data_IF_480470063204
#
_entry.id   IF_480470063204
#
_cell.length_a   1.000
_cell.length_b   1.000
_cell.length_c   1.000
_cell.angle_alpha   90.00
_cell.angle_beta   90.00
_cell.angle_gamma   90.00
#
_symmetry.space_group_name_H-M   'P 1'
#
loop_
_entity.id
_entity.type
_entity.pdbx_description
1 polymer ?
#
# COMPACT_ATOMS: atom_id res chain seq x y z
N UNK A 1 9.79 -6.03 -8.99
CA UNK A 1 9.54 -6.74 -8.08
C UNK A 1 9.29 -8.21 -8.66
N UNK A 2 9.70 -9.01 -8.61
CA UNK A 2 9.31 -10.45 -9.43
C UNK A 2 7.92 -11.32 -8.71
N UNK A 3 7.82 -10.50 -7.15
CA UNK A 3 6.29 -11.50 -6.93
C UNK A 3 4.84 -10.89 -7.25
N UNK A 4 4.98 -9.34 -7.92
CA UNK A 4 4.07 -8.70 -8.38
C UNK A 4 3.06 -8.89 -9.13
N UNK A 5 1.88 -9.36 -9.57
CA UNK A 5 1.17 -10.09 -10.69
C UNK A 5 0.71 -9.36 -11.29
N UNK A 6 1.27 -9.31 -12.71
CA UNK A 6 0.47 -8.66 -14.07
C UNK A 6 -0.61 -8.33 -13.54
N UNK A 7 -0.50 -6.51 -14.39
CA UNK A 7 -1.87 -5.50 -14.19
C UNK A 7 -2.69 -4.97 -12.66
N UNK A 8 -1.74 -5.63 -12.05
CA UNK A 8 -2.55 -5.03 -10.33
C UNK A 8 -1.89 -4.06 -9.82
N UNK A 9 -0.67 -3.46 -10.49
CA UNK A 9 -0.41 -2.38 -9.41
C UNK A 9 -1.02 -1.27 -9.43
N UNK A 10 -1.34 -0.14 -8.71
CA UNK A 10 -2.13 0.76 -8.65
C UNK A 10 -1.11 1.85 -7.53
N UNK A 11 -1.04 2.69 -8.13
CA UNK A 11 -0.22 4.13 -7.54
C UNK A 11 -0.82 5.33 -7.86
N UNK A 12 -1.75 5.79 -6.52
CA UNK A 12 -2.19 7.53 -7.16
C UNK A 12 -2.19 7.89 -5.92
N UNK A 13 -2.34 9.27 -6.33
CA UNK A 13 -2.25 10.30 -5.14
C UNK A 13 -3.84 10.59 -4.58
N UNK A 14 -3.94 10.08 -3.07
CA UNK A 14 -5.35 10.38 -2.59
C UNK A 14 -5.65 12.07 -1.87
N UNK A 15 -6.36 12.84 -2.61
CA UNK A 15 -6.73 14.17 -2.12
C UNK A 15 -7.47 13.68 -0.64
N UNK A 16 -6.55 14.47 0.38
CA UNK A 16 -8.04 14.31 1.07
C UNK A 16 -7.82 16.06 1.73
N UNK A 17 -9.26 16.43 2.19
CA UNK A 17 -9.56 18.01 2.75
C UNK A 17 -10.36 17.67 4.20
N UNK A 18 -9.36 18.62 5.10
CA UNK A 18 -9.27 18.30 6.52
C UNK A 18 -10.47 19.29 6.37
N UNK A 19 -11.43 19.44 6.18
CA UNK A 19 -13.12 19.96 6.22
C UNK A 19 -13.16 20.96 5.06
N UNK A 20 -14.65 20.55 4.74
CA UNK A 20 -15.23 20.89 3.54
C UNK A 20 -17.12 21.37 3.59
N UNK A 21 -17.07 22.46 3.36
CA UNK A 21 -18.43 23.06 2.98
C UNK A 21 -18.89 24.13 1.95
N UNK A 22 -20.09 23.76 1.95
CA UNK A 22 -20.54 24.74 1.22
C UNK A 22 -20.99 26.32 1.92
N UNK A 23 -20.75 27.43 1.61
CA UNK A 23 -21.25 28.62 2.24
C UNK A 23 -22.80 28.78 1.59
N UNK A 24 -23.54 29.91 2.34
CA UNK A 24 -24.30 30.15 1.66
C UNK A 24 -25.28 30.38 0.49
N UNK A 25 -24.17 31.00 -0.55
CA UNK A 25 -24.06 31.38 -1.50
C UNK A 25 -23.68 30.13 -2.86
N UNK A 26 -23.82 28.78 -1.69
CA UNK A 26 -23.73 27.46 -3.00
C UNK A 26 -22.11 27.28 -2.75
N UNK A 27 -21.30 28.10 -2.67
CA UNK A 27 -19.35 27.79 -2.75
C UNK A 27 -19.08 26.97 -1.85
N UNK A 28 -18.08 26.40 -2.49
CA UNK A 28 -17.09 25.17 -1.84
C UNK A 28 -16.51 25.46 -1.29
N UNK A 29 -16.22 25.29 0.08
CA UNK A 29 -14.63 25.68 0.43
C UNK A 29 -14.17 24.69 1.08
N UNK A 30 -12.98 24.37 0.32
CA UNK A 30 -12.60 23.13 0.91
C UNK A 30 -11.00 23.54 1.38
N UNK A 31 -10.75 22.51 2.77
CA UNK A 31 -9.38 22.53 3.31
C UNK A 31 -8.69 21.71 3.03
N UNK A 32 -7.78 21.95 1.92
CA UNK A 32 -6.96 20.37 1.78
C UNK A 32 -5.81 20.08 2.56
N UNK A 33 -5.08 19.07 2.92
CA UNK A 33 -3.83 18.78 3.62
C UNK A 33 -2.54 19.41 3.34
N UNK A 34 -1.58 19.70 4.21
CA UNK A 34 -0.45 20.59 3.53
C UNK A 34 0.18 19.66 2.48
N UNK A 35 0.11 18.39 2.64
CA UNK A 35 0.77 17.20 0.93
C UNK A 35 -0.36 16.54 0.99
N UNK A 36 -0.13 15.82 -0.63
CA UNK A 36 -1.13 15.04 -1.04
C UNK A 36 -0.61 13.22 -0.55
N UNK A 37 -1.45 13.00 0.50
CA UNK A 37 -0.68 11.46 0.51
C UNK A 37 -1.10 10.65 -0.73
N UNK A 38 -0.40 9.69 -1.05
CA UNK A 38 0.17 8.40 -2.16
C UNK A 38 -0.62 7.03 -1.37
N UNK A 39 -1.29 6.45 -1.98
CA UNK A 39 -1.59 4.97 -2.17
C UNK A 39 -0.59 4.17 -2.96
N UNK A 40 -0.30 3.27 -2.64
CA UNK A 40 0.22 2.22 -3.48
C UNK A 40 -0.23 1.03 -3.46
N UNK A 41 -0.78 0.01 -4.13
CA UNK A 41 -1.52 -0.94 -4.02
C UNK A 41 -0.86 -2.32 -5.18
N UNK A 42 -0.70 -3.87 -5.07
CA UNK A 42 -0.82 -4.48 -5.85
C UNK A 42 -1.58 -6.16 -5.53
N UNK A 43 -1.24 -6.61 -6.12
CA UNK A 43 -1.42 -8.29 -5.05
C UNK A 43 -0.15 -9.22 -5.82
N UNK A 44 0.15 -9.75 -5.48
CA UNK A 44 1.11 -10.70 -5.50
C UNK A 44 1.40 -12.01 -5.88
N UNK A 45 1.45 -12.84 -7.02
CA UNK A 45 1.52 -14.24 -7.30
C UNK A 45 1.10 -15.01 -6.14
N UNK A 46 0.61 -16.35 -6.32
CA UNK A 46 0.43 -17.25 -5.45
C UNK A 46 2.12 -17.47 -5.23
N UNK A 47 2.39 -17.34 -3.41
CA UNK A 47 3.73 -17.76 -3.01
C UNK A 47 3.49 -19.01 -2.27
N UNK A 48 4.93 -19.64 -2.11
CA UNK A 48 5.35 -20.64 -1.12
C UNK A 48 5.60 -19.87 0.00
N UNK A 49 5.62 -21.19 1.76
CA UNK A 49 6.09 -20.71 2.59
C UNK A 49 6.83 -19.87 2.69
N UNK A 50 8.36 -19.95 2.11
CA UNK A 50 9.33 -19.81 1.73
C UNK A 50 8.82 -18.22 1.07
N UNK A 51 8.75 -18.22 -0.30
CA UNK A 51 8.36 -16.97 -0.38
C UNK A 51 7.51 -15.59 -0.18
N UNK A 52 6.75 -15.75 0.81
CA UNK A 52 6.13 -15.43 1.71
C UNK A 52 7.02 -14.56 2.92
N UNK A 53 7.77 -15.85 3.77
CA UNK A 53 8.30 -15.36 4.99
C UNK A 53 9.73 -14.50 3.98
N UNK A 54 10.29 -14.44 3.06
CA UNK A 54 11.17 -13.11 2.71
C UNK A 54 10.12 -12.19 2.23
N UNK A 55 9.08 -11.68 1.81
CA UNK A 55 8.78 -10.67 1.58
C UNK A 55 8.04 -10.05 3.23
N UNK A 56 8.19 -10.97 3.59
CA UNK A 56 7.16 -10.38 4.84
C UNK A 56 8.33 -9.80 6.10
N UNK A 57 9.32 -10.53 5.90
CA UNK A 57 10.75 -10.43 6.16
C UNK A 57 11.05 -8.93 6.00
N UNK A 58 11.40 -9.13 5.05
CA UNK A 58 11.81 -7.45 3.71
C UNK A 58 11.14 -6.47 4.08
N UNK A 59 9.99 -6.40 4.30
CA UNK A 59 8.95 -5.40 4.57
C UNK A 59 9.14 -4.92 6.66
N UNK A 60 9.13 -5.95 7.27
CA UNK A 60 9.27 -5.59 8.81
C UNK A 60 10.88 -5.56 9.05
N UNK A 61 11.66 -5.86 7.97
CA UNK A 61 13.26 -4.78 8.52
C UNK A 61 13.56 -3.29 8.22
N UNK A 62 12.23 -3.29 7.31
CA UNK A 62 12.20 -1.53 6.72
C UNK A 62 11.45 -0.57 7.59
N UNK A 63 10.46 -1.46 8.68
CA UNK A 63 9.67 -0.41 9.66
C UNK A 63 10.70 0.83 10.43
N UNK A 64 9.72 1.69 10.35
CA UNK A 64 10.95 3.05 11.14
C UNK A 64 9.70 2.96 12.23
N UNK A 65 8.58 2.35 12.56
CA UNK A 65 7.44 2.32 13.25
C UNK A 65 7.08 0.94 13.46
N UNK A 66 7.11 -0.28 14.01
CA UNK A 66 6.82 -1.21 14.18
C UNK A 66 5.42 -1.56 14.40
N UNK A 67 4.79 -0.45 15.36
CA UNK A 67 3.41 -0.82 16.09
C UNK A 67 2.05 -0.21 14.82
N UNK A 68 2.83 0.66 14.11
CA UNK A 68 2.35 1.71 12.87
C UNK A 68 2.39 0.81 11.75
N UNK A 69 3.03 0.09 11.36
CA UNK A 69 3.91 -0.32 10.37
C UNK A 69 4.15 0.43 9.38
N UNK A 70 4.91 1.84 9.98
CA UNK A 70 5.32 2.66 9.64
C UNK A 70 6.80 2.30 8.38
N UNK A 71 7.00 2.73 7.24
CA UNK A 71 7.69 2.48 6.54
C UNK A 71 8.21 3.93 5.22
N UNK A 72 9.35 3.93 5.28
CA UNK A 72 9.44 5.11 3.91
C UNK A 72 9.24 3.90 2.83
N UNK A 73 8.97 4.69 1.38
CA UNK A 73 7.99 4.23 0.30
C UNK A 73 9.01 4.92 -0.78
N UNK A 74 9.35 4.54 -1.77
CA UNK A 74 9.31 5.06 -2.88
C UNK A 74 8.57 4.34 -4.23
N UNK A 75 7.35 4.78 -4.80
CA UNK A 75 6.41 4.45 -5.56
C UNK A 75 6.67 5.51 -6.87
N UNK A 76 5.82 4.59 -8.34
CA UNK A 76 5.20 4.87 -9.14
C UNK A 76 3.91 5.51 -9.11
N UNK A 77 3.49 6.88 -9.21
CA UNK A 77 2.31 7.42 -9.18
C UNK A 77 1.79 8.16 -10.70
N UNK A 78 1.11 7.45 -10.69
CA UNK A 78 0.12 7.34 -12.68
C UNK A 78 0.01 8.78 -13.12
N UNK A 79 -0.74 9.39 -12.19
CA UNK A 79 -1.04 10.90 -11.98
C UNK A 79 0.10 11.58 -12.38
N UNK A 80 1.23 11.62 -11.81
CA UNK A 80 2.51 12.19 -12.12
C UNK A 80 4.10 11.73 -12.53
N UNK A 81 3.19 10.93 -13.11
CA UNK A 81 3.96 10.31 -13.72
C UNK A 81 5.59 10.17 -13.95
N UNK A 82 5.76 9.77 -12.58
CA UNK A 82 6.62 9.71 -11.58
C UNK A 82 7.10 9.09 -10.31
N UNK A 83 8.23 8.48 -10.07
CA UNK A 83 8.16 8.52 -8.16
C UNK A 83 8.00 9.32 -7.42
N UNK A 84 7.67 8.85 -6.30
CA UNK A 84 7.47 9.83 -5.25
C UNK A 84 7.74 9.06 -3.86
N UNK A 85 8.29 9.68 -2.92
CA UNK A 85 9.00 9.23 -1.46
C UNK A 85 8.25 10.12 -0.56
N UNK A 86 7.05 9.17 0.17
CA UNK A 86 6.73 9.08 1.24
C UNK A 86 6.91 8.55 2.32
N UNK A 87 6.32 8.91 3.57
CA UNK A 87 5.89 8.05 4.80
C UNK A 87 4.92 7.37 4.42
N UNK A 88 4.68 5.76 4.93
CA UNK A 88 3.82 5.04 4.37
C UNK A 88 3.06 4.16 5.79
N UNK A 89 2.18 3.84 5.64
CA UNK A 89 1.71 2.41 6.78
C UNK A 89 1.44 1.21 6.11
N UNK A 90 1.77 0.15 6.12
CA UNK A 90 0.79 -0.84 5.47
C UNK A 90 -0.24 -1.50 6.19
N UNK A 91 -1.02 -1.63 5.53
CA UNK A 91 -2.36 -1.61 5.80
C UNK A 91 -2.42 -3.24 6.02
N UNK A 92 -3.01 -3.93 6.93
CA UNK A 92 -2.95 -4.98 7.36
C UNK A 92 -3.23 -6.24 6.76
N UNK A 93 -2.50 -7.20 6.08
CA UNK A 93 -2.46 -7.77 5.23
C UNK A 93 -3.25 -9.19 5.76
N UNK A 94 -4.10 -9.60 4.99
CA UNK A 94 -4.68 -10.96 5.49
C UNK A 94 -4.43 -11.39 4.43
N UNK A 95 -3.48 -12.35 4.71
CA UNK A 95 -3.06 -14.00 4.04
C UNK A 95 -3.70 -14.68 4.03
N UNK A 96 -4.51 -15.48 2.86
CA UNK A 96 -4.99 -17.00 2.76
C UNK A 96 -4.36 -17.88 2.09
N UNK A 97 -4.71 -19.21 3.08
CA UNK A 97 -3.66 -20.42 2.25
C UNK A 97 -4.51 -20.94 1.17
N UNK A 98 -4.25 -20.65 -0.01
CA UNK A 98 -4.53 -21.83 -1.11
C UNK A 98 -4.11 -23.22 -0.68
N UNK A 99 -3.17 -23.88 -0.62
CA UNK A 99 -3.66 -25.66 -0.41
C UNK A 99 -2.14 -25.61 0.68
N UNK A 100 -2.26 -26.49 1.43
CA UNK A 100 -1.70 -27.44 2.71
C UNK A 100 -1.14 -29.03 1.87
N UNK A 101 0.24 -29.03 1.66
CA UNK A 101 0.41 -30.35 1.02
C UNK A 101 1.75 -30.97 1.58
N UNK A 102 2.33 -31.71 2.57
CA UNK A 102 3.27 -32.50 2.43
C UNK A 102 4.25 -31.33 3.49
N UNK A 103 3.37 -30.87 4.07
CA UNK A 103 4.02 -30.01 5.14
C UNK A 103 4.18 -28.30 4.34
N UNK A 104 4.10 -28.23 3.63
CA UNK A 104 4.19 -27.24 2.25
C UNK A 104 3.01 -26.03 2.04
N UNK A 105 2.99 -24.85 2.82
CA UNK A 105 1.68 -24.02 2.76
C UNK A 105 1.74 -22.87 1.27
N UNK A 106 0.99 -23.18 0.83
CA UNK A 106 1.09 -22.39 -0.56
C UNK A 106 -0.45 -21.23 -0.58
N UNK A 107 0.47 -19.72 -0.36
CA UNK A 107 -0.41 -18.73 -0.12
C UNK A 107 -1.25 -18.54 -1.19
N UNK A 108 -2.52 -18.01 -1.47
CA UNK A 108 -3.44 -17.33 -2.41
C UNK A 108 -2.73 -15.86 -2.82
N UNK A 109 -2.80 -15.04 -3.79
CA UNK A 109 -2.28 -14.07 -3.77
C UNK A 109 -2.35 -13.07 -3.22
N UNK A 110 -1.92 -12.18 -2.37
CA UNK A 110 -1.76 -11.04 -1.41
C UNK A 110 -2.05 -9.86 -1.69
N UNK A 111 -2.58 -9.12 -1.33
CA UNK A 111 -3.11 -7.45 -1.65
C UNK A 111 -2.15 -7.19 -0.66
N UNK A 112 -1.35 -6.24 -1.11
CA UNK A 112 -0.28 -5.33 -0.22
C UNK A 112 -0.56 -4.11 -0.67
N UNK A 113 -0.93 -3.25 0.12
CA UNK A 113 -0.89 -1.94 0.43
C UNK A 113 -0.44 -1.14 1.48
N UNK A 114 -0.12 0.47 0.76
CA UNK A 114 0.98 1.32 1.72
C UNK A 114 -0.04 2.62 1.36
N UNK A 115 -0.38 3.00 2.28
CA UNK A 115 -0.96 3.97 2.56
C UNK A 115 -0.11 5.09 2.76
N UNK A 116 -0.32 6.32 2.55
CA UNK A 116 1.04 7.51 2.70
C UNK A 116 0.05 8.58 4.15
N UNK A 117 0.82 8.98 4.95
CA UNK A 117 0.55 10.46 5.82
C UNK A 117 -0.09 10.98 5.35
#
# INVERSE_FOLDING_TARGET
>A
MKYIKEKTYKGYASVQDLDSYRDANGVLHREALSHVPIKCEFETIPLDNEQYGQIMDMIRRNYINELERKVSITAFILEYNGYVTQDAYMAEPQPQIQTIKDNNIQYAPLRIAFIGY
#
